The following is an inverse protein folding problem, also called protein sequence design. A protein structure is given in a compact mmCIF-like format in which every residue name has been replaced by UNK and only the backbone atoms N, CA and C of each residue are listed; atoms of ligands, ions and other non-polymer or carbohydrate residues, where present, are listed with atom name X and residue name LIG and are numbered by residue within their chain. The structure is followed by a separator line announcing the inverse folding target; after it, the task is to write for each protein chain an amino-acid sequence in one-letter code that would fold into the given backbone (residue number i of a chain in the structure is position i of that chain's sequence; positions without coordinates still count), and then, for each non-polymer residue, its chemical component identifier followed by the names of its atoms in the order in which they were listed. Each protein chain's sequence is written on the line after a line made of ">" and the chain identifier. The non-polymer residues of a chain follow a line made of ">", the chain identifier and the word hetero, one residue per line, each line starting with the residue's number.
data_IF_543770554730
#
_entry.id   IF_543770554730
#
_cell.length_a   1.000
_cell.length_b   1.000
_cell.length_c   1.000
_cell.angle_alpha   90.00
_cell.angle_beta   90.00
_cell.angle_gamma   90.00
#
_symmetry.space_group_name_H-M   'P 1'
#
loop_
_entity.id
_entity.type
_entity.pdbx_description
1 polymer ?
#
# COMPACT_ATOMS: atom_id res chain seq x y z
N UNK A 1 -5.26 -5.78 -32.39
CA UNK A 1 -4.44 -6.10 -32.01
C UNK A 1 -4.21 -5.42 -30.19
N UNK A 2 -4.62 -6.49 -29.35
CA UNK A 2 -4.99 -5.87 -27.78
C UNK A 2 -3.68 -5.25 -27.32
N UNK A 3 -3.91 -4.34 -26.02
CA UNK A 3 -2.30 -4.53 -25.20
C UNK A 3 -2.18 -5.54 -24.96
N UNK A 4 -0.59 -5.74 -24.57
CA UNK A 4 -0.13 -7.09 -23.54
C UNK A 4 0.39 -6.02 -22.42
N UNK A 5 -0.28 -6.54 -20.84
CA UNK A 5 0.71 -5.88 -20.07
C UNK A 5 1.29 -6.84 -18.87
N UNK A 6 2.28 -6.11 -18.42
CA UNK A 6 3.19 -7.26 -17.71
C UNK A 6 2.64 -6.30 -16.08
N UNK A 7 2.30 -7.08 -15.09
CA UNK A 7 2.54 -6.43 -13.52
C UNK A 7 3.66 -6.83 -12.98
N UNK A 8 4.47 -6.12 -11.64
CA UNK A 8 5.46 -6.79 -10.93
C UNK A 8 5.13 -6.63 -9.75
N UNK A 9 5.24 -7.67 -9.34
CA UNK A 9 4.52 -8.18 -7.85
C UNK A 9 4.20 -9.56 -7.99
N UNK A 10 3.91 -9.83 -6.82
CA UNK A 10 2.70 -11.37 -6.59
C UNK A 10 1.97 -11.28 -5.04
N UNK A 11 1.58 -10.13 -4.44
CA UNK A 11 0.75 -9.98 -3.52
C UNK A 11 -0.62 -9.52 -4.38
N UNK A 12 -1.36 -9.48 -2.51
CA UNK A 12 -2.61 -9.21 -2.95
C UNK A 12 -3.43 -7.96 -3.67
N UNK A 13 -3.07 -6.92 -3.55
CA UNK A 13 -2.94 -5.68 -4.82
C UNK A 13 -2.60 -5.77 -5.49
N UNK A 14 -1.81 -6.70 -5.81
CA UNK A 14 -1.16 -7.15 -7.41
C UNK A 14 -2.31 -7.54 -8.14
N UNK A 15 -3.25 -8.80 -7.13
CA UNK A 15 -3.80 -9.43 -7.15
C UNK A 15 -5.41 -8.76 -8.31
N UNK A 16 -5.67 -7.68 -7.37
CA UNK A 16 -6.72 -6.90 -7.28
C UNK A 16 -6.15 -6.32 -8.59
N UNK A 17 -5.12 -5.27 -8.81
CA UNK A 17 -4.46 -4.67 -9.84
C UNK A 17 -5.21 -5.80 -11.52
N UNK A 18 -4.88 -7.34 -11.20
CA UNK A 18 -4.76 -8.14 -12.11
C UNK A 18 -5.77 -8.14 -12.42
N UNK A 19 -7.04 -7.85 -11.70
CA UNK A 19 -8.35 -8.07 -11.31
C UNK A 19 -9.16 -7.24 -12.62
N UNK A 20 -8.75 -5.88 -12.45
CA UNK A 20 -9.03 -4.80 -13.15
C UNK A 20 -8.40 -5.03 -14.67
N UNK A 21 -7.44 -4.97 -14.82
CA UNK A 21 -6.45 -5.02 -15.54
C UNK A 21 -7.44 -5.78 -16.59
N UNK A 22 -7.58 -7.02 -16.32
CA UNK A 22 -8.53 -8.32 -16.92
C UNK A 22 -9.54 -7.93 -17.34
N UNK A 23 -10.25 -6.64 -16.87
CA UNK A 23 -12.09 -5.71 -17.18
C UNK A 23 -11.98 -5.21 -18.30
N UNK A 24 -10.46 -4.72 -18.38
CA UNK A 24 -10.04 -3.55 -19.54
C UNK A 24 -10.34 -3.96 -21.22
N UNK A 25 -11.15 -3.88 -22.29
CA UNK A 25 -11.64 -4.38 -23.19
C UNK A 25 -9.96 -4.27 -23.94
N UNK A 26 -9.07 -2.93 -23.51
CA UNK A 26 -7.83 -2.64 -24.18
C UNK A 26 -7.27 -3.93 -24.62
N UNK A 27 -6.96 -4.60 -23.46
CA UNK A 27 -6.26 -5.88 -22.90
C UNK A 27 -6.04 -7.14 -23.69
N UNK A 28 -5.65 -7.53 -24.22
CA UNK A 28 -5.55 -8.93 -24.75
C UNK A 28 -5.11 -10.16 -24.16
N UNK A 29 -3.41 -9.75 -23.13
CA UNK A 29 -2.74 -10.33 -22.66
C UNK A 29 -1.73 -9.67 -21.26
N UNK A 30 -2.21 -10.66 -19.74
CA UNK A 30 -1.52 -10.10 -19.10
C UNK A 30 -0.66 -11.08 -18.58
N UNK A 31 0.54 -10.60 -18.07
CA UNK A 31 1.72 -11.37 -17.64
C UNK A 31 1.74 -10.59 -15.74
N UNK A 32 2.30 -11.57 -15.15
CA UNK A 32 2.60 -11.24 -13.81
C UNK A 32 4.00 -12.03 -13.78
N UNK A 33 5.61 -11.06 -12.65
CA UNK A 33 6.11 -11.39 -12.43
C UNK A 33 6.68 -11.20 -10.96
N UNK A 34 6.54 -11.83 -10.23
CA UNK A 34 6.29 -13.06 -9.80
C UNK A 34 4.98 -14.12 -9.76
N UNK A 35 4.32 -13.17 -9.74
CA UNK A 35 2.73 -13.35 -9.85
C UNK A 35 2.41 -14.21 -8.21
N UNK A 36 1.49 -14.83 -8.24
CA UNK A 36 0.44 -15.41 -7.20
C UNK A 36 -0.24 -16.91 -7.78
N UNK A 37 -1.08 -17.96 -6.91
CA UNK A 37 -1.81 -18.37 -7.29
C UNK A 37 -3.12 -18.31 -8.05
N UNK A 38 -3.47 -17.02 -7.30
CA UNK A 38 -4.60 -16.64 -7.72
C UNK A 38 -4.49 -15.57 -9.07
N UNK A 39 -3.25 -15.10 -9.01
CA UNK A 39 -2.88 -14.32 -10.41
C UNK A 39 -2.65 -14.86 -11.64
N UNK A 40 -2.30 -16.22 -11.59
CA UNK A 40 -2.43 -17.37 -11.70
C UNK A 40 -3.39 -17.73 -13.01
N UNK A 41 -4.63 -17.81 -12.68
CA UNK A 41 -5.58 -18.21 -13.11
C UNK A 41 -6.33 -16.56 -14.18
N UNK A 42 -5.90 -15.71 -14.10
CA UNK A 42 -6.53 -14.74 -14.79
C UNK A 42 -5.27 -14.18 -15.66
N UNK A 43 -4.02 -14.36 -15.40
CA UNK A 43 -2.44 -14.08 -16.09
C UNK A 43 -1.76 -15.43 -16.24
N UNK A 44 -0.85 -14.76 -17.07
CA UNK A 44 0.07 -15.88 -17.49
C UNK A 44 1.64 -15.50 -16.30
N UNK A 45 2.07 -15.77 -15.11
CA UNK A 45 2.79 -15.92 -13.96
C UNK A 45 3.96 -16.20 -14.99
N UNK A 46 4.92 -15.26 -14.77
CA UNK A 46 6.56 -15.81 -15.34
C UNK A 46 7.38 -15.96 -13.92
N UNK A 47 8.09 -16.35 -13.78
CA UNK A 47 9.19 -16.87 -12.87
C UNK A 47 10.51 -16.28 -12.73
N UNK A 48 9.83 -14.55 -12.45
CA UNK A 48 11.19 -13.78 -12.68
C UNK A 48 10.47 -13.09 -11.17
N UNK A 49 11.87 -12.48 -10.00
CA UNK A 49 11.80 -12.24 -9.31
C UNK A 49 11.31 -10.50 -9.62
N UNK A 50 10.71 -9.74 -8.56
CA UNK A 50 10.40 -8.08 -9.03
C UNK A 50 11.58 -7.50 -8.99
N UNK A 51 12.51 -7.64 -7.87
CA UNK A 51 14.09 -7.32 -8.40
C UNK A 51 15.14 -7.89 -9.29
N UNK A 52 14.77 -8.63 -10.26
CA UNK A 52 15.53 -9.18 -11.11
C UNK A 52 15.08 -7.97 -12.17
N UNK A 53 15.55 -6.86 -12.47
CA UNK A 53 15.32 -5.42 -13.16
C UNK A 53 15.56 -6.34 -14.64
N UNK A 54 16.95 -6.54 -15.10
CA UNK A 54 17.57 -7.44 -16.71
C UNK A 54 16.63 -8.03 -17.09
N UNK A 55 15.97 -9.22 -16.37
CA UNK A 55 15.18 -9.88 -16.83
C UNK A 55 13.78 -9.49 -16.66
N UNK A 56 13.42 -8.71 -16.01
CA UNK A 56 12.51 -8.00 -16.08
C UNK A 56 12.28 -7.23 -17.76
N UNK A 57 13.02 -6.23 -17.97
CA UNK A 57 13.47 -5.26 -18.96
C UNK A 57 13.43 -6.23 -20.36
N UNK A 58 14.03 -7.18 -20.44
CA UNK A 58 14.02 -8.95 -21.40
C UNK A 58 12.98 -9.20 -21.49
N UNK A 59 12.33 -9.92 -20.65
CA UNK A 59 10.92 -10.18 -20.97
C UNK A 59 10.06 -8.99 -21.82
N UNK A 60 9.74 -7.93 -20.95
CA UNK A 60 8.85 -6.97 -21.60
C UNK A 60 9.77 -6.56 -23.09
N UNK A 61 10.81 -6.80 -23.09
CA UNK A 61 11.06 -6.45 -24.86
C UNK A 61 10.62 -7.76 -25.72
N UNK A 62 11.10 -9.14 -25.22
CA UNK A 62 11.00 -10.37 -26.08
C UNK A 62 9.48 -10.43 -26.36
N UNK A 63 8.35 -10.12 -25.33
CA UNK A 63 7.47 -10.18 -25.53
C UNK A 63 5.78 -9.25 -26.40
N UNK A 64 6.97 -8.13 -26.40
CA UNK A 64 6.27 -6.53 -26.99
C UNK A 64 5.11 -6.58 -25.91
N UNK A 65 5.74 -6.27 -24.93
CA UNK A 65 4.92 -5.68 -23.36
C UNK A 65 4.58 -3.98 -23.95
N UNK A 66 3.46 -3.78 -23.77
CA UNK A 66 2.84 -2.45 -24.14
C UNK A 66 2.66 -1.65 -22.61
N UNK A 67 2.23 -1.87 -21.25
CA UNK A 67 2.69 -1.50 -20.28
C UNK A 67 3.06 -2.14 -19.39
N UNK A 68 3.99 -1.83 -18.68
CA UNK A 68 4.48 -2.53 -17.39
C UNK A 68 4.09 -1.72 -15.88
N UNK A 69 3.17 -2.32 -15.00
CA UNK A 69 2.69 -1.81 -13.90
C UNK A 69 3.67 -2.15 -12.58
N UNK A 70 4.30 -1.66 -12.04
CA UNK A 70 4.98 -2.00 -11.24
C UNK A 70 4.13 -1.47 -9.64
N UNK A 71 3.89 -2.74 -8.93
CA UNK A 71 3.09 -2.48 -7.84
C UNK A 71 3.79 -2.43 -6.42
N UNK A 72 4.67 -2.72 -6.36
CA UNK A 72 5.82 -3.09 -5.25
C UNK A 72 7.03 -1.63 -5.34
N UNK A 73 7.07 -1.63 -3.42
CA UNK A 73 7.80 -0.41 -3.35
C UNK A 73 9.15 -1.05 -3.42
N UNK A 74 9.99 -1.49 -3.12
CA UNK A 74 11.22 -2.36 -3.69
C UNK A 74 11.88 -2.00 -4.92
N UNK A 75 10.95 -2.46 -5.87
CA UNK A 75 11.55 -2.04 -7.92
C UNK A 75 11.29 -0.78 -8.13
N UNK A 76 10.53 -0.09 -6.87
CA UNK A 76 10.31 1.48 -7.80
C UNK A 76 11.52 2.36 -6.89
N UNK A 77 11.50 2.10 -5.65
CA UNK A 77 13.03 2.63 -5.14
C UNK A 77 14.28 2.52 -5.87
N UNK A 78 14.42 0.74 -6.00
CA UNK A 78 15.33 0.49 -7.21
C UNK A 78 15.28 0.83 -7.95
N UNK A 79 14.78 1.29 -8.70
CA UNK A 79 14.75 2.05 -10.10
C UNK A 79 14.13 1.14 -11.11
N UNK A 80 13.22 0.26 -11.41
CA UNK A 80 12.99 -0.41 -12.24
C UNK A 80 12.25 0.31 -13.28
N UNK A 81 11.43 1.34 -12.94
CA UNK A 81 10.71 2.32 -13.72
C UNK A 81 11.94 2.93 -14.68
N UNK A 82 12.93 3.41 -14.38
CA UNK A 82 13.95 3.69 -15.10
C UNK A 82 14.68 3.31 -15.61
N UNK A 83 14.97 1.64 -15.22
CA UNK A 83 15.61 0.68 -16.44
C UNK A 83 14.68 0.23 -17.32
N UNK A 84 13.52 0.16 -17.29
CA UNK A 84 12.36 0.43 -18.32
C UNK A 84 12.61 1.24 -19.21
N UNK A 85 12.07 2.59 -19.10
CA UNK A 85 12.26 3.61 -20.02
C UNK A 85 13.73 3.54 -20.81
N UNK A 86 14.87 4.01 -19.60
CA UNK A 86 15.59 3.45 -20.60
C UNK A 86 16.01 2.29 -21.75
N UNK A 87 14.55 1.69 -21.97
CA UNK A 87 15.23 0.86 -23.53
C UNK A 87 13.88 0.90 -24.14
N UNK A 88 13.21 2.32 -23.87
CA UNK A 88 12.19 2.70 -24.50
C UNK A 88 10.50 2.34 -24.33
N UNK A 89 10.49 1.18 -23.20
CA UNK A 89 9.52 0.49 -22.78
C UNK A 89 8.35 1.30 -22.11
N UNK A 90 7.18 1.09 -21.87
CA UNK A 90 6.43 1.81 -20.91
C UNK A 90 6.03 1.58 -20.00
N UNK A 91 6.14 2.32 -18.86
CA UNK A 91 5.94 1.70 -17.42
C UNK A 91 4.89 2.91 -16.75
N UNK A 92 3.96 2.47 -15.74
CA UNK A 92 2.98 3.14 -14.88
C UNK A 92 3.77 2.87 -13.32
N UNK A 93 4.16 3.61 -12.73
CA UNK A 93 5.35 3.78 -11.54
C UNK A 93 5.73 5.04 -11.82
N UNK A 94 6.48 5.84 -10.40
CA UNK A 94 7.45 6.84 -10.30
C UNK A 94 9.29 6.48 -10.27
N UNK A 95 9.82 6.76 -11.26
CA UNK A 95 10.98 6.63 -11.63
C UNK A 95 11.66 6.64 -10.18
N UNK A 96 12.97 6.31 -9.61
CA UNK A 96 14.18 6.50 -8.39
C UNK A 96 13.73 7.59 -7.80
N UNK A 97 14.71 8.66 -8.58
CA UNK A 97 14.36 9.86 -7.71
C UNK A 97 12.93 10.66 -7.47
N UNK A 98 11.80 9.84 -7.49
CA UNK A 98 10.96 10.35 -7.11
C UNK A 98 10.15 9.64 -5.92
N UNK A 99 10.63 7.75 -6.35
CA UNK A 99 9.93 7.21 -5.06
C UNK A 99 10.40 7.13 -4.28
N UNK A 100 11.15 8.26 -3.78
CA UNK A 100 12.35 8.62 -2.83
C UNK A 100 11.30 9.12 -1.52
N UNK A 101 10.08 9.61 -1.99
CA UNK A 101 8.70 10.20 -1.22
C UNK A 101 8.54 9.34 -0.29
N UNK A 102 8.46 7.72 -0.84
CA UNK A 102 8.44 6.52 -0.16
C UNK A 102 9.85 6.19 0.58
N UNK A 103 10.88 6.02 -0.17
CA UNK A 103 11.96 5.64 -0.01
C UNK A 103 12.61 6.02 1.09
N UNK A 104 12.38 7.77 1.60
CA UNK A 104 13.15 8.68 2.87
C UNK A 104 11.82 9.16 3.62
N UNK A 105 11.81 8.95 4.47
CA UNK A 105 10.86 9.36 5.42
C UNK A 105 11.24 10.89 5.80
N UNK A 106 12.77 10.62 5.84
CA UNK A 106 13.34 12.63 6.12
C UNK A 106 13.42 13.39 4.93
N UNK A 107 13.18 12.87 3.56
CA UNK A 107 13.32 13.41 2.73
C UNK A 107 11.74 14.03 2.54
N UNK A 108 10.66 13.22 2.59
CA UNK A 108 9.39 13.52 2.84
C UNK A 108 9.25 14.53 4.00
N UNK A 109 9.41 14.49 4.68
CA UNK A 109 9.23 15.66 5.97
C UNK A 109 9.78 16.92 5.37
N UNK A 110 10.99 17.13 5.46
CA UNK A 110 11.66 18.15 4.74
C UNK A 110 11.24 18.67 3.47
N UNK A 111 10.52 18.29 2.69
CA UNK A 111 9.45 18.54 1.88
C UNK A 111 8.14 18.78 2.31
N UNK A 112 7.46 18.28 3.03
CA UNK A 112 6.28 18.95 3.81
C UNK A 112 6.46 19.85 4.59
N UNK A 113 7.88 20.31 5.20
CA UNK A 113 8.44 21.24 5.95
C UNK A 113 8.54 22.82 5.01
N UNK A 114 8.93 22.17 4.24
CA UNK A 114 9.43 23.53 3.01
C UNK A 114 8.36 23.93 2.35
N UNK A 115 7.47 23.29 2.23
CA UNK A 115 6.46 23.45 1.24
C UNK A 115 5.11 23.64 2.13
N UNK A 116 5.13 24.03 3.54
CA UNK A 116 4.16 24.19 4.77
C UNK A 116 2.62 22.90 4.33
N UNK A 117 3.05 21.70 3.62
CA UNK A 117 2.26 20.44 4.06
C UNK A 117 2.10 19.75 5.82
N UNK A 118 0.07 19.67 6.13
CA UNK A 118 0.55 19.65 7.61
C UNK A 118 0.85 18.71 7.79
N UNK A 119 1.92 18.40 8.61
CA UNK A 119 2.50 16.76 9.45
C UNK A 119 2.64 17.11 10.45
N UNK A 120 2.96 16.09 11.57
CA UNK A 120 4.02 15.90 12.47
C UNK A 120 5.29 16.78 12.74
N UNK A 121 5.19 17.87 13.87
CA UNK A 121 6.56 18.52 14.15
C UNK A 121 7.56 17.07 14.35
N UNK A 122 8.72 17.42 13.76
CA UNK A 122 9.97 16.11 13.66
C UNK A 122 11.41 16.79 13.69
N UNK A 123 12.12 16.20 13.78
CA UNK A 123 13.52 16.45 13.43
C UNK A 123 14.71 14.95 13.08
N UNK A 124 15.16 15.49 12.39
CA UNK A 124 16.00 14.59 11.55
C UNK A 124 17.64 14.04 11.98
N UNK A 125 18.47 12.86 12.45
CA UNK A 125 18.97 12.52 13.12
C UNK A 125 20.06 11.60 11.93
N UNK A 126 21.05 12.13 11.98
CA UNK A 126 22.28 11.42 11.47
C UNK A 126 23.24 10.35 12.18
N UNK A 127 22.85 10.72 13.23
CA UNK A 127 23.57 9.53 14.33
C UNK A 127 22.96 9.97 15.63
N UNK A 128 23.20 8.50 16.27
CA UNK A 128 22.60 8.06 17.46
C UNK A 128 23.08 9.41 18.70
N UNK A 129 24.16 9.94 18.83
CA UNK A 129 24.71 10.77 19.61
C UNK A 129 23.95 11.91 19.64
N UNK A 130 23.16 12.95 18.75
CA UNK A 130 22.64 13.92 18.65
C UNK A 130 21.10 13.56 18.56
N UNK A 131 20.76 12.73 18.16
CA UNK A 131 18.94 12.15 18.54
C UNK A 131 18.95 11.52 19.96
N UNK A 132 19.85 11.34 21.03
CA UNK A 132 20.02 11.02 22.44
C UNK A 132 19.71 12.81 22.49
N UNK A 133 20.49 13.28 22.64
CA UNK A 133 20.50 14.69 23.11
C UNK A 133 19.40 15.23 23.30
N UNK A 134 18.98 15.43 21.73
CA UNK A 134 17.23 15.60 21.52
C UNK A 134 16.27 15.38 22.56
N UNK A 135 16.71 13.85 22.48
CA UNK A 135 15.52 12.38 23.37
C UNK A 135 15.61 13.25 24.70
N UNK A 136 16.36 13.90 25.22
CA UNK A 136 16.82 14.36 26.87
C UNK A 136 16.87 15.38 27.04
N UNK A 137 16.50 16.53 26.30
CA UNK A 137 16.70 18.11 26.22
C UNK A 137 15.36 18.48 25.87
N UNK A 138 14.64 18.03 24.95
CA UNK A 138 13.63 18.73 24.23
C UNK A 138 12.03 17.79 23.56
N UNK A 139 12.65 16.40 23.49
CA UNK A 139 11.37 15.44 23.17
C UNK A 139 10.31 15.47 24.27
N UNK A 140 9.24 15.56 23.76
CA UNK A 140 8.09 15.38 24.42
C UNK A 140 7.53 14.00 24.63
N UNK A 141 7.07 13.78 25.42
CA UNK A 141 6.25 11.69 25.28
C UNK A 141 4.71 11.49 25.45
N UNK A 142 4.07 10.51 24.62
CA UNK A 142 5.35 9.49 23.67
C UNK A 142 5.45 10.16 22.91
N UNK A 143 6.68 9.84 22.13
CA UNK A 143 7.40 9.90 20.81
C UNK A 143 7.57 9.06 19.94
N UNK A 144 7.43 9.40 18.40
CA UNK A 144 7.99 8.13 17.78
C UNK A 144 9.10 8.54 16.77
N UNK A 145 10.12 6.99 16.90
CA UNK A 145 11.36 7.19 16.38
C UNK A 145 10.73 5.79 14.64
N UNK A 146 11.33 6.49 13.61
CA UNK A 146 11.29 6.18 12.33
C UNK A 146 12.42 6.25 11.90
N UNK A 147 12.95 4.80 11.53
CA UNK A 147 14.10 4.49 10.22
C UNK A 147 13.49 5.36 8.94
N UNK A 148 14.82 5.75 8.63
CA UNK A 148 14.40 6.10 7.20
C UNK A 148 14.96 5.19 6.52
N UNK A 149 13.93 5.19 5.07
CA UNK A 149 13.96 4.10 4.04
C UNK A 149 13.02 3.01 4.47
N UNK A 150 13.12 2.08 3.45
CA UNK A 150 11.98 1.12 3.36
C UNK A 150 12.44 -0.40 4.39
N UNK A 151 11.22 -0.31 5.70
CA UNK A 151 11.42 -0.90 7.01
C UNK A 151 10.15 -1.64 6.83
N UNK A 152 9.57 -2.47 5.99
CA UNK A 152 8.34 -3.10 6.02
C UNK A 152 7.32 -2.65 7.16
N UNK A 153 7.20 -1.46 7.60
CA UNK A 153 6.20 -0.78 8.23
C UNK A 153 6.80 -1.51 9.55
N UNK A 154 8.15 -2.06 9.95
CA UNK A 154 8.47 -2.20 11.42
C UNK A 154 9.51 -1.38 11.62
N UNK A 155 9.92 -0.05 11.28
CA UNK A 155 10.72 0.78 11.24
C UNK A 155 10.29 1.62 12.31
N UNK A 156 8.91 1.80 12.42
CA UNK A 156 8.15 2.52 13.26
C UNK A 156 8.05 2.22 14.71
N UNK A 157 8.56 2.66 16.15
CA UNK A 157 8.73 2.49 17.62
C UNK A 157 7.70 3.67 18.12
N UNK A 158 7.03 3.29 18.89
CA UNK A 158 6.04 4.66 19.42
C UNK A 158 6.83 4.71 21.05
N UNK A 159 7.39 5.01 21.48
CA UNK A 159 8.13 5.34 22.45
C UNK A 159 7.07 6.10 23.94
N UNK A 160 6.84 5.35 25.01
CA UNK A 160 5.97 6.17 25.63
C UNK A 160 6.56 6.94 26.83
N UNK A 161 8.34 6.67 26.95
CA UNK A 161 9.08 7.49 28.28
C UNK A 161 10.56 7.31 27.37
N UNK A 162 11.25 8.16 27.99
CA UNK A 162 12.99 8.01 27.53
C UNK A 162 13.82 7.17 27.54
N UNK A 163 13.22 6.01 28.36
CA UNK A 163 14.00 5.05 28.57
C UNK A 163 13.69 4.31 27.26
N UNK A 164 12.52 3.91 27.02
CA UNK A 164 11.79 3.21 25.72
C UNK A 164 12.73 4.04 24.43
N UNK A 165 12.68 5.37 24.63
CA UNK A 165 13.44 6.00 23.26
C UNK A 165 14.66 6.04 22.91
N UNK A 166 15.52 6.07 24.14
CA UNK A 166 16.84 5.60 24.09
C UNK A 166 17.42 4.46 23.53
N UNK A 167 16.25 3.38 24.03
CA UNK A 167 16.43 1.82 23.71
C UNK A 167 16.49 1.75 21.99
N UNK A 168 15.01 2.55 21.73
CA UNK A 168 15.02 2.45 20.11
C UNK A 168 16.03 3.56 19.12
N UNK A 169 16.56 4.32 19.54
CA UNK A 169 17.78 4.62 19.26
C UNK A 169 18.85 3.61 19.19
N UNK A 170 19.24 2.75 19.99
CA UNK A 170 20.17 1.71 19.84
C UNK A 170 20.06 0.73 19.00
N UNK A 171 18.07 0.49 18.75
CA UNK A 171 18.18 -0.86 17.89
C UNK A 171 17.91 0.10 16.32
N UNK A 172 17.25 1.38 16.30
CA UNK A 172 17.63 1.65 14.83
C UNK A 172 18.65 1.98 14.67
N UNK A 173 20.03 2.60 15.43
CA UNK A 173 20.82 3.46 14.86
C UNK A 173 22.33 2.40 14.91
N UNK A 174 22.37 1.75 16.22
CA UNK A 174 23.13 1.08 16.50
C UNK A 174 23.38 -0.29 16.18
N UNK A 175 22.55 -1.12 16.76
CA UNK A 175 22.46 -2.30 16.03
C UNK A 175 21.39 -2.93 14.61
N UNK A 176 21.41 -1.84 14.25
CA UNK A 176 21.17 -1.54 12.61
C UNK A 176 20.05 -2.49 12.40
N UNK A 177 19.03 -2.89 13.33
CA UNK A 177 17.67 -3.90 13.12
C UNK A 177 17.54 -3.60 12.03
N UNK A 178 17.02 -2.31 11.27
CA UNK A 178 16.83 -1.89 9.62
C UNK A 178 17.58 -1.96 9.24
N UNK A 179 18.83 -2.26 9.05
CA UNK A 179 19.80 -2.27 8.22
C UNK A 179 20.31 -0.57 7.70
N UNK A 180 20.46 -0.44 6.59
CA UNK A 180 20.71 0.52 6.15
C UNK A 180 19.72 1.68 6.55
N UNK A 181 18.59 1.49 6.81
CA UNK A 181 17.02 2.22 6.98
C UNK A 181 17.49 2.91 7.90
N UNK A 182 18.91 2.24 8.82
CA UNK A 182 18.58 3.08 10.24
C UNK A 182 20.27 3.69 10.15
N UNK A 183 20.52 3.80 9.21
CA UNK A 183 21.66 5.45 8.87
C UNK A 183 21.14 6.60 9.25
N UNK A 184 19.89 6.81 8.49
CA UNK A 184 19.76 7.87 9.22
C UNK A 184 17.82 7.65 9.89
N UNK A 185 17.80 9.11 10.92
CA UNK A 185 16.28 8.65 12.10
C UNK A 185 15.63 9.58 12.30
N UNK A 186 14.19 9.66 11.69
CA UNK A 186 13.14 11.04 11.99
C UNK A 186 12.53 10.20 13.78
N UNK A 187 12.59 11.71 14.61
CA UNK A 187 11.79 11.39 15.92
C UNK A 187 10.83 12.36 15.66
N UNK A 188 9.55 12.25 15.90
CA UNK A 188 8.26 13.03 15.33
C UNK A 188 7.59 12.89 16.65
N UNK A 189 6.49 14.31 16.67
CA UNK A 189 5.39 13.61 17.90
C UNK A 189 4.68 12.95 17.67
N UNK A 190 4.14 12.70 18.48
CA UNK A 190 2.84 11.50 18.52
C UNK A 190 1.60 12.15 18.16
N UNK A 191 1.34 11.66 16.67
CA UNK A 191 -0.05 12.63 16.74
C UNK A 191 -1.11 11.77 17.50
N UNK A 192 -2.01 12.06 17.62
CA UNK A 192 -3.54 11.28 17.86
C UNK A 192 -4.68 12.03 17.43
N UNK A 193 -5.43 10.70 16.85
CA UNK A 193 -6.72 10.65 16.19
C UNK A 193 -7.16 9.39 15.31
N UNK A 194 -7.63 9.59 14.30
CA UNK A 194 -7.96 8.27 13.61
C UNK A 194 -7.42 8.56 12.37
N UNK A 195 -7.07 7.23 11.88
CA UNK A 195 -6.10 6.97 10.62
C UNK A 195 -6.74 6.81 9.27
N UNK A 196 -6.69 7.57 8.31
CA UNK A 196 -7.64 7.14 6.75
C UNK A 196 -6.33 7.03 5.88
N UNK A 197 -6.55 6.23 5.07
CA UNK A 197 -5.53 5.94 3.96
C UNK A 197 -6.75 6.65 2.52
N UNK A 198 -6.04 7.44 1.80
CA UNK A 198 -6.23 7.92 0.45
C UNK A 198 -5.02 7.68 -0.23
N UNK A 199 -5.41 7.14 -1.57
CA UNK A 199 -4.78 6.71 -2.52
C UNK A 199 -5.18 7.26 -3.92
N UNK A 200 -4.14 8.07 -4.89
CA UNK A 200 -4.64 8.75 -5.86
C UNK A 200 -3.57 8.82 -6.67
N UNK A 201 -4.32 8.96 -8.15
CA UNK A 201 -3.41 9.09 -9.12
C UNK A 201 -2.85 10.00 -9.72
N UNK A 202 -2.09 9.94 -10.09
CA UNK A 202 -0.94 11.65 -10.42
C UNK A 202 -0.12 11.02 -11.85
N UNK A 203 -0.29 12.39 -12.56
CA UNK A 203 0.60 12.66 -13.92
C UNK A 203 1.91 13.49 -13.65
N UNK A 204 2.41 13.99 -12.25
CA UNK A 204 3.34 15.03 -12.55
C UNK A 204 2.56 16.10 -12.21
N UNK A 205 1.64 16.73 -12.61
CA UNK A 205 0.95 17.60 -12.68
C UNK A 205 -0.55 17.71 -11.77
N UNK A 206 -1.56 16.83 -12.08
CA UNK A 206 -2.77 16.73 -11.95
C UNK A 206 -2.72 15.18 -10.99
N UNK A 207 -3.47 15.77 -10.06
CA UNK A 207 -3.90 14.78 -9.33
C UNK A 207 -5.23 14.34 -9.20
N UNK A 208 -5.70 13.01 -8.95
CA UNK A 208 -7.28 12.33 -8.94
C UNK A 208 -7.24 11.67 -7.60
N UNK A 209 -8.23 11.74 -6.82
CA UNK A 209 -8.35 10.80 -5.77
C UNK A 209 -8.83 10.02 -5.64
N UNK A 210 -8.93 8.91 -5.50
CA UNK A 210 -9.67 7.85 -5.08
C UNK A 210 -10.33 7.84 -4.05
N UNK A 211 -11.67 6.95 -3.72
CA UNK A 211 -12.02 7.15 -2.49
C UNK A 211 -11.05 6.10 -0.79
N UNK A 212 -11.60 6.88 0.05
CA UNK A 212 -10.95 6.45 1.22
C UNK A 212 -11.23 5.37 1.57
N UNK A 213 -10.15 4.93 2.41
CA UNK A 213 -10.08 3.18 2.96
C UNK A 213 -9.49 3.99 4.55
N UNK A 214 -9.68 2.73 5.29
CA UNK A 214 -9.52 2.70 6.62
C UNK A 214 -8.54 1.50 6.92
N UNK A 215 -7.54 0.89 6.79
CA UNK A 215 -6.76 -0.08 7.52
C UNK A 215 -6.48 -0.42 8.85
N UNK A 216 -6.26 -1.68 8.99
CA UNK A 216 -5.89 -2.46 10.46
C UNK A 216 -4.68 -3.02 10.39
N UNK A 217 -3.91 -2.05 11.19
CA UNK A 217 -2.31 -2.55 11.29
C UNK A 217 -1.89 -3.53 12.51
N UNK A 218 -2.44 -3.86 13.47
CA UNK A 218 -2.27 -4.95 14.49
C UNK A 218 -2.62 -5.91 14.48
N UNK A 219 -1.52 -6.87 14.81
CA UNK A 219 -1.72 -8.27 14.35
C UNK A 219 -3.12 -9.16 15.05
N UNK A 220 -3.79 -8.18 16.34
CA UNK A 220 -4.81 -9.04 16.85
C UNK A 220 -6.03 -8.09 17.04
N UNK A 221 -7.17 -8.60 17.67
CA UNK A 221 -8.31 -8.54 17.92
C UNK A 221 -8.34 -6.87 19.22
N UNK A 222 -8.77 -6.13 19.08
CA UNK A 222 -8.73 -4.62 19.99
C UNK A 222 -7.29 -3.95 19.94
N UNK A 223 -7.25 -3.68 18.55
CA UNK A 223 -5.91 -3.44 18.11
C UNK A 223 -4.53 -3.91 19.03
N UNK A 224 -4.41 -4.70 18.98
CA UNK A 224 -3.35 -5.45 19.97
C UNK A 224 -2.15 -6.14 18.86
N UNK A 225 -1.14 -6.94 19.58
CA UNK A 225 0.03 -7.14 19.16
C UNK A 225 1.12 -6.28 18.06
N UNK A 226 1.69 -7.17 17.15
CA UNK A 226 2.36 -6.54 16.63
C UNK A 226 2.02 -5.70 15.57
N UNK A 227 2.89 -4.43 14.91
CA UNK A 227 2.32 -3.86 13.74
C UNK A 227 2.80 -4.68 12.34
N UNK A 228 1.55 -5.05 11.24
CA UNK A 228 1.81 -5.74 10.10
C UNK A 228 1.62 -4.86 8.99
N UNK A 229 1.43 -5.51 7.86
CA UNK A 229 0.96 -4.73 6.59
C UNK A 229 -0.09 -4.79 6.51
N UNK A 230 -0.80 -5.00 6.99
CA UNK A 230 -2.56 -4.71 7.77
C UNK A 230 -3.56 -5.85 7.24
N UNK A 231 -4.39 -6.33 8.67
CA UNK A 231 -5.02 -7.19 8.78
C UNK A 231 -6.41 -7.58 8.41
N UNK A 232 -6.82 -6.12 7.45
CA UNK A 232 -8.09 -6.07 6.81
C UNK A 232 -8.70 -4.36 6.67
N UNK A 233 -9.05 -4.35 6.07
CA UNK A 233 -9.58 -2.60 5.40
C UNK A 233 -11.03 -2.67 5.08
N UNK A 234 -11.60 -1.47 5.06
CA UNK A 234 -13.05 -0.88 4.33
C UNK A 234 -12.40 0.29 3.57
N UNK A 235 -13.46 0.43 2.82
CA UNK A 235 -13.88 1.55 2.01
C UNK A 235 -15.26 1.73 1.59
N UNK A 236 -16.42 2.93 1.93
CA UNK A 236 -14.67 4.25 2.21
C UNK A 236 -15.20 4.49 3.89
N UNK A 237 -14.15 5.45 4.10
CA UNK A 237 -13.94 5.86 5.64
C UNK A 237 -15.18 6.81 5.91
N UNK A 238 -16.23 6.46 7.21
CA UNK A 238 -17.26 7.07 7.30
C UNK A 238 -16.78 8.72 8.13
N UNK A 239 -15.31 8.43 8.35
CA UNK A 239 -14.83 9.71 9.34
C UNK A 239 -13.91 10.67 8.20
N UNK A 240 -13.78 9.86 6.93
CA UNK A 240 -13.31 11.05 5.72
C UNK A 240 -14.86 11.87 5.57
N UNK A 241 -15.19 12.87 5.82
CA UNK A 241 -16.63 13.51 5.86
C UNK A 241 -15.64 14.54 4.35
N UNK A 242 -16.71 15.16 4.16
CA UNK A 242 -16.42 16.44 3.16
C UNK A 242 -15.84 17.34 3.57
N UNK A 243 -15.74 17.84 4.74
CA UNK A 243 -15.17 18.95 5.34
C UNK A 243 -13.64 18.52 5.15
N UNK A 244 -13.15 17.19 5.64
CA UNK A 244 -12.04 16.92 5.39
C UNK A 244 -11.29 16.59 4.13
N UNK A 245 -12.13 15.96 3.14
CA UNK A 245 -11.90 16.26 1.83
C UNK A 245 -11.60 17.66 1.38
N UNK A 246 -12.28 18.46 1.66
CA UNK A 246 -11.90 19.80 1.25
C UNK A 246 -10.36 20.21 1.75
N UNK A 247 -10.61 20.25 2.96
CA UNK A 247 -9.16 20.67 3.76
C UNK A 247 -8.09 20.21 2.68
N UNK A 248 -8.07 18.53 2.79
CA UNK A 248 -6.93 18.05 2.33
C UNK A 248 -6.98 18.21 0.79
N UNK A 249 -7.91 18.43 -0.17
CA UNK A 249 -7.60 18.91 -1.42
C UNK A 249 -7.00 20.48 -1.60
N UNK A 250 -7.24 21.53 -0.49
CA UNK A 250 -6.33 22.68 -0.33
C UNK A 250 -4.83 22.14 0.26
N UNK A 251 -4.81 22.05 0.79
CA UNK A 251 -3.65 22.07 1.80
C UNK A 251 -2.92 20.72 1.69
N UNK A 252 -3.00 19.59 1.27
CA UNK A 252 -2.11 18.53 1.31
C UNK A 252 -2.05 17.89 -0.33
N UNK A 253 -3.19 17.71 -0.97
CA UNK A 253 -3.10 16.79 -1.70
C UNK A 253 -2.77 17.12 -3.09
N UNK A 254 -2.63 18.75 -4.05
CA UNK A 254 -2.19 19.13 -4.69
C UNK A 254 -0.93 19.94 -4.42
N UNK A 255 -0.70 20.39 -2.99
CA UNK A 255 0.64 20.84 -2.75
C UNK A 255 1.55 19.69 -2.46
N UNK A 256 1.21 18.22 -2.76
CA UNK A 256 1.98 17.36 -2.38
C UNK A 256 2.93 17.34 -4.44
N UNK A 257 2.13 17.37 -4.91
CA UNK A 257 2.10 17.10 -6.42
C UNK A 257 2.85 18.55 -7.03
N UNK A 258 2.81 19.64 -6.65
CA UNK A 258 3.39 20.55 -6.82
C UNK A 258 4.65 21.20 -6.12
N UNK A 259 4.80 20.71 -4.66
CA UNK A 259 6.37 20.31 -4.38
C UNK A 259 7.43 19.42 -5.10
N UNK A 260 6.63 18.54 -5.08
CA UNK A 260 7.59 17.20 -5.83
C UNK A 260 8.06 18.25 -7.26
N UNK A 261 7.31 18.84 -7.93
CA UNK A 261 7.35 19.13 -9.15
C UNK A 261 8.44 20.22 -9.47
N UNK A 262 8.37 21.14 -7.89
CA UNK A 262 9.04 22.31 -8.01
C UNK A 262 10.30 21.75 -7.24
N UNK A 263 10.46 20.69 -7.08
CA UNK A 263 11.78 20.02 -6.39
C UNK A 263 12.44 19.28 -7.83
N UNK A 264 12.00 19.67 -8.83
CA UNK A 264 12.19 18.83 -9.71
C UNK A 264 12.17 17.37 -10.36
N UNK A 265 11.08 17.15 -9.02
CA UNK A 265 10.35 15.51 -9.09
C UNK A 265 9.48 15.21 -9.50
N UNK A 266 8.53 15.58 -10.80
CA UNK A 266 7.45 15.41 -10.78
C UNK A 266 7.07 13.81 -11.16
N UNK A 267 6.14 14.02 -9.76
CA UNK A 267 5.40 12.34 -9.59
C UNK A 267 4.37 12.10 -10.53
N UNK A 268 5.09 10.75 -11.23
CA UNK A 268 4.01 9.89 -12.11
C UNK A 268 3.48 8.55 -11.55
N UNK A 269 2.63 8.35 -11.22
CA UNK A 269 1.77 6.98 -10.29
C UNK A 269 1.05 6.93 -9.88
N UNK A 270 1.16 5.91 -8.67
CA UNK A 270 0.26 6.22 -6.94
C UNK A 270 0.97 7.10 -6.10
N UNK A 271 0.42 8.20 -5.74
CA UNK A 271 0.21 8.76 -4.02
C UNK A 271 -0.60 8.38 -3.14
N UNK A 272 -0.30 7.06 -2.16
CA UNK A 272 -0.51 6.75 -0.73
C UNK A 272 -0.60 7.91 0.00
N UNK A 273 -1.93 8.76 0.41
CA UNK A 273 -1.38 9.18 1.77
C UNK A 273 -2.05 8.67 2.93
N UNK A 274 -1.53 8.64 3.89
CA UNK A 274 -1.82 8.53 5.18
C UNK A 274 -1.74 9.61 5.70
N UNK A 275 -2.89 9.57 6.21
CA UNK A 275 -3.59 10.99 6.67
C UNK A 275 -4.16 10.30 8.33
N UNK A 276 -3.69 11.38 9.05
CA UNK A 276 -4.34 11.29 10.92
C UNK A 276 -5.55 12.95 10.80
N UNK A 277 -6.32 11.98 11.50
CA UNK A 277 -7.21 13.07 11.26
C UNK A 277 -7.33 13.37 13.37
N UNK A 278 -6.43 14.85 13.34
CA UNK A 278 -6.13 14.91 14.39
C UNK A 278 -7.34 16.37 14.78
N UNK A 279 -7.87 16.29 16.45
CA UNK A 279 -7.77 17.41 16.66
C UNK A 279 -7.94 18.81 15.89
N UNK A 280 -6.78 18.81 15.54
CA UNK A 280 -6.47 20.33 14.89
C UNK A 280 -6.41 20.12 13.56
N UNK A 281 -7.36 18.98 13.09
CA UNK A 281 -7.36 18.82 11.50
C UNK A 281 -6.68 17.89 11.06
N UNK A 282 -6.46 17.51 9.42
CA UNK A 282 -5.93 16.53 8.76
C UNK A 282 -4.86 16.48 8.84
N UNK A 283 -3.79 15.69 9.05
CA UNK A 283 -2.05 15.60 8.78
C UNK A 283 -1.71 14.83 8.01
N UNK A 284 -0.60 14.96 7.10
CA UNK A 284 -0.21 13.71 6.78
C UNK A 284 0.84 12.98 7.63
N UNK A 285 0.27 11.50 7.81
CA UNK A 285 1.07 10.83 8.82
C UNK A 285 1.89 10.03 8.06
N UNK A 286 2.37 9.71 6.39
CA UNK A 286 3.55 9.08 6.01
C UNK A 286 2.72 9.19 4.09
N UNK A 287 3.55 8.97 3.21
CA UNK A 287 3.79 8.84 1.92
C UNK A 287 3.86 7.53 1.66
N UNK A 288 3.33 6.63 0.76
CA UNK A 288 3.31 5.33 -0.18
C UNK A 288 3.80 5.56 -1.71
N UNK A 289 4.58 5.45 -2.46
CA UNK A 289 4.81 5.50 -4.08
C UNK A 289 4.28 4.70 -4.78
N UNK A 290 3.26 4.05 -4.37
CA UNK A 290 2.26 2.85 -4.64
C UNK A 290 1.02 2.82 -3.89
N UNK A 291 -0.03 1.67 -4.63
CA UNK A 291 -0.85 1.18 -4.05
C UNK A 291 -0.93 0.84 -2.98
N UNK A 292 -1.69 0.55 -1.89
CA UNK A 292 -1.74 0.25 -0.28
C UNK A 292 -2.14 -1.52 -0.72
N UNK A 293 -1.26 -2.19 0.22
CA UNK A 293 -2.42 -3.16 0.06
C UNK A 293 -2.39 -3.62 2.17
N UNK A 294 -3.88 -3.75 2.39
CA UNK A 294 -4.49 -4.71 1.25
C UNK A 294 -6.17 -3.19 1.29
N UNK A 295 -4.98 -2.16 1.20
CA UNK A 295 -6.25 -1.00 0.67
C UNK A 295 -6.70 -0.80 -0.78
N UNK A 296 -6.08 -1.14 -2.05
CA UNK A 296 -6.23 -1.81 -3.37
C UNK A 296 -7.48 -2.94 -3.29
N UNK A 297 -7.90 -3.59 -2.57
CA UNK A 297 -8.64 -4.75 -2.40
C UNK A 297 -9.90 -4.27 -2.27
N UNK A 298 -10.10 -3.54 -1.90
CA UNK A 298 -11.48 -2.41 -1.20
C UNK A 298 -11.52 -1.37 -2.32
N UNK A 299 -11.00 -0.59 -2.82
CA UNK A 299 -10.76 0.64 -3.03
C UNK A 299 -11.24 0.12 -4.69
N UNK A 300 -9.88 -0.53 -5.56
CA UNK A 300 -9.86 -0.66 -6.59
C UNK A 300 -11.23 -1.50 -7.39
N UNK A 301 -12.00 -2.43 -6.48
CA UNK A 301 -13.25 -3.39 -6.94
C UNK A 301 -14.35 -2.07 -6.94
N UNK A 302 -14.43 -1.36 -6.57
CA UNK A 302 -15.62 0.17 -5.93
C UNK A 302 -15.18 0.65 -7.77
N UNK A 303 -14.50 0.72 -7.92
CA UNK A 303 -13.28 2.02 -9.42
C UNK A 303 -14.51 1.61 -10.46
N UNK A 304 -14.79 2.83 -11.05
CA UNK A 304 -16.01 2.25 -12.62
C UNK A 304 -15.02 2.56 -13.47
N UNK A 305 -13.82 3.13 -13.44
CA UNK A 305 -13.22 3.71 -14.92
C UNK A 305 -12.32 2.47 -15.07
N UNK A 306 -12.13 2.77 -16.81
CA UNK A 306 -11.17 1.39 -16.91
C UNK A 306 -9.54 1.49 -16.03
N UNK A 307 -9.12 0.79 -15.50
CA UNK A 307 -7.72 0.54 -15.14
C UNK A 307 -6.73 1.64 -16.01
N UNK A 308 -6.61 0.82 -17.27
CA UNK A 308 -5.23 1.09 -17.95
C UNK A 308 -5.50 2.58 -18.56
N UNK A 309 -6.87 3.13 -18.92
CA UNK A 309 -6.81 4.65 -19.48
C UNK A 309 -6.79 5.35 -18.30
N UNK A 310 -6.64 5.29 -17.23
CA UNK A 310 -6.17 5.95 -16.06
C UNK A 310 -4.87 6.13 -16.01
N UNK A 311 -4.41 4.74 -15.93
CA UNK A 311 -2.38 4.64 -15.99
C UNK A 311 -1.96 4.82 -17.18
N UNK A 312 -2.70 5.08 -18.44
CA UNK A 312 -2.21 5.33 -19.82
C UNK A 312 -2.11 7.27 -19.38
N UNK A 313 -3.38 7.68 -19.15
CA UNK A 313 -2.75 9.21 -18.51
C UNK A 313 -2.08 9.39 -17.93
N UNK A 314 -2.01 8.75 -16.68
CA UNK A 314 -0.79 9.33 -16.19
C UNK A 314 0.38 8.85 -16.54
N UNK A 315 1.06 8.40 -17.64
CA UNK A 315 2.05 8.09 -18.25
C UNK A 315 2.06 9.01 -19.39
N UNK A 316 1.22 9.55 -19.87
CA UNK A 316 1.17 10.56 -21.27
C UNK A 316 0.53 11.76 -21.02
N UNK A 317 0.08 12.02 -19.10
CA UNK A 317 0.42 13.90 -18.66
C UNK A 317 -1.27 13.91 -19.30
N UNK A 318 -2.01 13.52 -19.63
CA UNK A 318 -3.52 13.37 -19.64
C UNK A 318 -4.40 13.22 -18.53
N UNK A 319 -4.19 13.66 -17.73
CA UNK A 319 -4.77 12.79 -16.41
C UNK A 319 -5.90 13.88 -16.25
N UNK A 320 -6.01 15.20 -16.74
CA UNK A 320 -6.42 16.13 -16.12
C UNK A 320 -8.05 15.87 -16.84
N UNK A 321 -8.07 15.18 -18.61
CA UNK A 321 -9.05 14.72 -19.19
C UNK A 321 -9.92 13.29 -18.30
N UNK A 322 -9.13 12.58 -17.44
CA UNK A 322 -10.20 11.35 -16.78
C UNK A 322 -11.01 12.49 -15.52
N UNK A 323 -11.85 11.89 -15.48
CA UNK A 323 -13.24 11.82 -14.28
C UNK A 323 -13.18 10.74 -13.80
N UNK A 324 -12.80 10.28 -12.86
CA UNK A 324 -12.70 9.75 -11.72
C UNK A 324 -13.78 9.34 -11.26
N UNK A 325 -14.22 7.93 -11.26
CA UNK A 325 -15.27 7.56 -10.61
C UNK A 325 -15.68 6.47 -9.51
N UNK A 326 -16.59 6.43 -8.72
CA UNK A 326 -16.46 4.88 -7.66
C UNK A 326 -17.84 4.93 -7.73
N UNK A 327 -18.22 3.36 -7.47
CA UNK A 327 -19.53 3.18 -7.29
C UNK A 327 -19.85 3.44 -5.97
N UNK A 328 -21.02 3.53 -5.74
CA UNK A 328 -22.01 4.53 -4.77
C UNK A 328 -22.32 3.52 -3.74
N UNK A 329 -21.25 2.55 -2.79
CA UNK A 329 -21.50 1.42 -2.34
C UNK A 329 -20.15 1.62 -1.24
N UNK A 330 -20.13 0.23 -0.96
CA UNK A 330 -19.03 -0.10 0.09
C UNK A 330 -18.30 -1.30 -0.18
N UNK A 331 -17.14 -1.72 0.63
CA UNK A 331 -16.07 -2.90 0.67
C UNK A 331 -15.63 -3.08 1.77
N UNK A 332 -15.47 -4.44 2.07
CA UNK A 332 -14.73 -4.30 3.51
C UNK A 332 -14.06 -5.61 2.71
N UNK A 333 -12.42 -6.04 3.54
CA UNK A 333 -11.49 -6.76 3.21
C UNK A 333 -11.13 -7.11 4.60
N UNK A 334 -11.16 -8.41 4.60
CA UNK A 334 -11.00 -9.19 5.95
C UNK A 334 -9.43 -10.16 4.99
N UNK A 335 -8.16 -10.05 5.78
CA UNK A 335 -7.02 -10.65 5.50
C UNK A 335 -7.20 -12.05 6.16
N UNK A 336 -6.78 -13.10 5.74
CA UNK A 336 -6.86 -14.85 6.34
C UNK A 336 -4.97 -14.75 6.55
N UNK A 337 -4.80 -15.21 7.24
CA UNK A 337 -2.90 -15.09 7.47
C UNK A 337 -2.83 -16.34 8.20
N UNK A 338 -1.63 -16.79 7.94
CA UNK A 338 -1.07 -17.88 8.84
C UNK A 338 -0.56 -17.61 10.11
N UNK A 339 -1.82 -18.37 11.29
CA UNK A 339 -1.07 -18.62 12.43
C UNK A 339 0.84 -18.23 12.27
N UNK A 340 0.78 -17.22 13.93
CA UNK A 340 2.18 -16.59 14.07
C UNK A 340 2.45 -15.04 13.13
N UNK A 341 2.35 -15.08 11.77
CA UNK A 341 1.91 -13.73 11.41
C UNK A 341 1.96 -12.41 11.97
N UNK A 342 2.86 -11.73 12.28
CA UNK A 342 4.22 -11.50 11.25
C UNK A 342 5.10 -11.99 11.70
N UNK A 343 5.75 -12.35 12.79
CA UNK A 343 6.89 -13.33 13.30
C UNK A 343 7.58 -14.96 12.68
N UNK A 344 6.61 -15.40 13.16
CA UNK A 344 7.38 -16.96 12.63
C UNK A 344 5.83 -17.71 12.08
N UNK A 345 6.31 -18.64 10.87
CA UNK A 345 4.88 -19.08 10.54
C UNK A 345 5.23 -20.41 9.72
N UNK A 346 4.42 -21.46 9.83
CA UNK A 346 3.85 -22.73 8.95
C UNK A 346 3.65 -22.68 7.53
N UNK A 347 4.05 -22.82 6.70
CA UNK A 347 3.90 -22.56 5.21
C UNK A 347 3.59 -24.42 4.33
N UNK A 348 2.54 -24.06 3.05
CA UNK A 348 2.22 -25.80 2.66
C UNK A 348 0.85 -25.90 2.99
N UNK A 349 0.43 -25.44 3.92
CA UNK A 349 -1.51 -25.86 3.99
C UNK A 349 -1.78 -25.93 2.89
N UNK A 350 -2.89 -27.24 2.51
CA UNK A 350 -4.14 -26.99 1.33
C UNK A 350 -5.05 -26.11 1.85
N UNK A 351 -5.37 -25.22 0.91
CA UNK A 351 -6.36 -24.11 0.76
C UNK A 351 -7.57 -24.48 0.35
N UNK A 352 -8.50 -24.75 1.15
CA UNK A 352 -10.16 -25.36 0.73
C UNK A 352 -11.08 -24.33 0.38
N UNK A 353 -12.03 -24.41 -0.49
CA UNK A 353 -13.15 -23.32 -0.76
C UNK A 353 -13.54 -22.22 -1.77
N UNK A 354 -11.91 -21.81 -2.49
CA UNK A 354 -11.41 -20.66 -3.12
C UNK A 354 -12.76 -21.09 -4.61
N UNK A 355 -12.85 -22.26 -5.07
CA UNK A 355 -13.63 -22.73 -5.71
C UNK A 355 -15.53 -21.62 -5.63
N UNK A 356 -15.65 -21.89 -4.33
CA UNK A 356 -17.25 -20.92 -3.97
C UNK A 356 -17.02 -19.29 -3.80
N UNK A 357 -15.57 -18.41 -4.63
CA UNK A 357 -16.14 -17.37 -4.60
C UNK A 357 -16.42 -17.01 -6.56
N UNK A 358 -16.11 -18.42 -7.47
CA UNK A 358 -16.42 -18.16 -8.86
C UNK A 358 -18.17 -18.07 -9.39
N UNK A 359 -18.06 -17.28 -10.00
CA UNK A 359 -19.19 -16.24 -10.28
C UNK A 359 -20.26 -15.66 -9.29
N UNK A 360 -19.37 -15.30 -8.03
CA UNK A 360 -20.20 -14.80 -7.02
C UNK A 360 -19.72 -13.15 -7.41
N UNK A 361 -20.63 -11.96 -7.70
CA UNK A 361 -20.94 -10.52 -8.21
C UNK A 361 -20.88 -9.94 -6.58
N UNK A 362 -19.33 -9.44 -6.67
CA UNK A 362 -19.74 -8.66 -5.35
C UNK A 362 -18.44 -9.15 -4.39
N UNK A 363 -18.08 -10.06 -4.56
CA UNK A 363 -17.04 -10.86 -3.94
C UNK A 363 -15.84 -11.48 -4.56
N UNK A 364 -14.75 -11.25 -3.97
CA UNK A 364 -13.44 -11.74 -4.10
C UNK A 364 -12.49 -12.35 -2.94
N UNK A 365 -11.71 -13.22 -3.61
CA UNK A 365 -10.68 -13.75 -2.66
C UNK A 365 -9.53 -13.51 -3.73
N UNK A 366 -8.64 -12.48 -3.00
CA UNK A 366 -7.14 -11.88 -3.82
C UNK A 366 -6.29 -12.36 -2.66
N UNK A 367 -5.58 -13.54 -4.10
CA UNK A 367 -4.34 -14.30 -3.30
C UNK A 367 -3.50 -13.54 -3.02
N UNK A 368 -2.71 -13.65 -1.91
CA UNK A 368 -0.90 -13.12 -1.58
C UNK A 368 0.01 -14.24 -1.17
N UNK A 369 0.38 -14.64 -0.25
CA UNK A 369 1.29 -15.85 -0.02
C UNK A 369 0.36 -17.39 -0.49
N UNK A 370 0.15 -17.13 -1.43
CA UNK A 370 -0.10 -18.78 -2.16
C UNK A 370 0.87 -19.21 -3.58
N UNK A 371 0.54 -19.92 -3.36
CA UNK A 371 1.09 -21.36 -4.23
C UNK A 371 0.89 -22.61 -4.90
N UNK A 372 0.85 -22.95 -6.48
CA UNK A 372 0.33 -23.64 -6.69
C UNK A 372 1.19 -24.94 -6.87
N UNK A 373 0.70 -25.95 -6.03
CA UNK A 373 1.55 -27.35 -5.93
C UNK A 373 0.26 -28.92 -6.95
N UNK A 374 1.11 -30.07 -6.74
CA UNK A 374 0.56 -30.95 -7.07
C UNK A 374 -0.62 -31.09 -6.04
N UNK A 375 -0.50 -30.85 -4.73
CA UNK A 375 -1.86 -31.05 -3.70
C UNK A 375 -2.77 -30.22 -3.87
N UNK A 376 -2.54 -28.82 -4.86
CA UNK A 376 -3.50 -27.81 -5.11
C UNK A 376 -3.02 -26.22 -4.87
N UNK A 377 -3.71 -25.42 -4.17
CA UNK A 377 -3.22 -24.38 -4.02
C UNK A 377 -2.89 -24.33 -2.37
N UNK A 378 -1.47 -24.00 -1.90
CA UNK A 378 -1.22 -24.14 -0.73
C UNK A 378 -0.98 -22.74 -0.23
N UNK A 379 -0.31 -22.72 1.03
CA UNK A 379 -0.25 -21.40 1.93
C UNK A 379 1.52 -21.35 1.66
N UNK A 380 1.46 -19.71 1.51
CA UNK A 380 3.07 -19.76 0.52
C UNK A 380 3.72 -18.15 1.52
N UNK A 381 3.02 -17.60 3.01
CA UNK A 381 3.12 -16.26 3.02
C UNK A 381 2.69 -16.37 4.80
N UNK A 382 3.13 -15.00 5.21
CA UNK A 382 2.31 -14.78 6.37
C UNK A 382 0.71 -14.40 5.86
N UNK A 383 0.90 -12.90 5.40
CA UNK A 383 -0.77 -12.61 4.92
C UNK A 383 -1.11 -13.73 3.74
N UNK A 384 -1.93 -14.40 3.47
CA UNK A 384 -2.58 -15.68 2.16
C UNK A 384 -3.58 -15.09 1.42
N UNK A 385 -4.55 -14.48 1.91
CA UNK A 385 -6.27 -14.28 1.24
C UNK A 385 -6.28 -13.01 1.63
N UNK A 386 -6.83 -12.07 0.84
CA UNK A 386 -7.79 -10.95 1.05
C UNK A 386 -9.39 -11.46 0.91
N UNK A 387 -10.26 -11.60 1.63
CA UNK A 387 -11.33 -11.77 1.29
C UNK A 387 -12.33 -10.61 1.17
N UNK A 388 -12.46 -10.07 0.42
CA UNK A 388 -13.16 -8.90 0.33
C UNK A 388 -14.50 -9.16 -0.19
N UNK A 389 -15.37 -8.76 -0.02
CA UNK A 389 -17.29 -8.11 -0.48
C UNK A 389 -17.66 -6.85 -0.46
N UNK A 390 -18.48 -6.84 -1.50
CA UNK A 390 -19.29 -5.36 -1.57
C UNK A 390 -20.46 -5.44 -1.03
N UNK A 391 -21.08 -4.15 -0.44
CA UNK A 391 -22.70 -4.43 0.05
C UNK A 391 -22.91 -2.97 0.31
N UNK A 392 -24.46 -2.27 0.08
CA UNK A 392 -25.15 -1.34 -0.14
C UNK A 392 -24.34 -0.27 1.16
N UNK A 393 -24.31 -0.74 1.67
CA UNK A 393 -23.21 -0.17 3.34
C UNK A 393 -22.27 -0.57 3.60
N UNK A 394 -21.61 -0.42 4.55
CA UNK A 394 -20.26 -1.21 5.91
C UNK A 394 -20.13 -1.81 6.22
N UNK A 395 -22.03 -1.75 6.46
CA UNK A 395 -22.45 -2.90 7.89
C UNK A 395 -22.64 -4.06 6.71
N UNK A 396 -23.32 -3.87 6.18
CA UNK A 396 -23.38 -4.75 4.66
C UNK A 396 -22.03 -6.07 4.23
N UNK A 397 -21.80 -5.31 4.10
CA UNK A 397 -20.10 -5.40 3.23
C UNK A 397 -19.31 -6.14 4.37
N UNK A 398 -19.57 -5.66 5.33
CA UNK A 398 -18.61 -6.30 6.42
C UNK A 398 -19.16 -7.55 7.08
N UNK A 399 -20.51 -7.79 6.64
CA UNK A 399 -20.94 -8.91 7.24
C UNK A 399 -21.13 -9.90 6.46
N UNK A 400 -20.86 -9.78 5.09
CA UNK A 400 -20.63 -10.35 3.32
C UNK A 400 -19.38 -10.83 3.15
N UNK A 401 -18.13 -10.05 4.27
CA UNK A 401 -16.88 -10.13 4.16
C UNK A 401 -17.08 -11.39 5.26
N UNK A 402 -17.28 -11.14 6.35
CA UNK A 402 -17.17 -12.35 7.27
C UNK A 402 -17.98 -13.44 7.07
N UNK A 403 -18.86 -13.74 6.38
CA UNK A 403 -19.55 -14.88 6.04
C UNK A 403 -19.07 -15.45 4.70
N UNK A 404 -18.00 -15.05 3.97
CA UNK A 404 -17.42 -15.15 2.73
C UNK A 404 -16.15 -16.05 3.37
N UNK A 405 -15.05 -15.31 4.57
CA UNK A 405 -14.01 -15.78 4.88
C UNK A 405 -14.41 -17.70 5.82
N UNK A 406 -15.65 -17.79 6.31
CA UNK A 406 -16.21 -19.16 6.41
C UNK A 406 -15.74 -20.33 5.58
N UNK A 407 -16.26 -19.76 3.84
CA UNK A 407 -15.70 -20.59 2.78
C UNK A 407 -14.56 -21.06 2.65
N UNK A 408 -13.33 -20.82 3.30
CA UNK A 408 -11.96 -21.25 3.42
C UNK A 408 -11.71 -21.68 4.31
N UNK A 409 -11.34 -22.88 4.16
CA UNK A 409 -10.27 -23.16 4.87
C UNK A 409 -8.60 -23.78 4.74
N UNK A 410 -7.94 -23.67 5.87
CA UNK A 410 -6.63 -23.95 5.66
C UNK A 410 -6.30 -24.06 7.25
N UNK A 411 -5.04 -25.41 7.45
CA UNK A 411 -4.86 -25.58 8.77
C UNK A 411 -4.42 -24.97 9.91
N UNK A 412 -3.57 -23.67 9.48
CA UNK A 412 -3.33 -22.42 10.35
C UNK A 412 -4.08 -21.19 10.29
N UNK A 413 -5.36 -21.16 9.68
CA UNK A 413 -6.00 -19.94 9.79
C UNK A 413 -6.09 -19.28 10.84
N UNK A 414 -5.50 -17.83 10.40
CA UNK A 414 -5.84 -16.91 11.64
C UNK A 414 -6.12 -15.41 11.23
N UNK A 415 -7.47 -14.91 11.75
CA UNK A 415 -7.82 -13.16 11.10
C UNK A 415 -7.94 -12.90 12.46
N UNK A 416 -8.48 -11.44 12.19
CA UNK A 416 -9.45 -10.64 13.50
C UNK A 416 -10.32 -10.65 13.16
N UNK A 417 -11.30 -10.61 14.08
CA UNK A 417 -12.83 -11.08 14.12
C UNK A 417 -13.72 -9.18 13.95
N UNK A 418 -12.23 -8.29 14.10
CA UNK A 418 -13.14 -6.69 15.17
C UNK A 418 -13.35 -5.99 13.60
N UNK A 419 -12.78 -6.31 12.36
CA UNK A 419 -11.92 -6.00 11.24
C UNK A 419 -13.60 -4.84 10.91
N UNK A 420 -13.62 -3.74 10.81
CA UNK A 420 -14.36 -2.48 10.57
C UNK A 420 -15.06 -2.12 11.86
N UNK A 421 -14.85 -2.46 13.07
CA UNK A 421 -15.31 -2.55 14.49
C UNK A 421 -16.04 -0.29 14.40
N UNK A 422 -15.25 0.48 14.36
CA UNK A 422 -15.29 1.51 14.24
C UNK A 422 -16.50 2.32 12.78
N UNK A 423 -16.78 1.22 12.24
CA UNK A 423 -17.78 1.33 11.83
C UNK A 423 -19.01 1.62 12.48
N UNK A 424 -19.03 1.26 13.65
CA UNK A 424 -20.43 0.95 14.43
C UNK A 424 -20.02 2.77 15.43
N UNK A 425 -19.22 3.12 15.12
CA UNK A 425 -19.08 4.71 16.23
C UNK A 425 -18.84 5.83 14.91
N UNK A 426 -19.38 5.40 13.52
CA UNK A 426 -19.85 6.43 13.05
C UNK A 426 -21.51 7.22 12.63
#
# INVERSE_FOLDING_TARGET
>A
MGMKVLIVGGGGREHAIATCVAKSPKVEKIYCAPGNAGIGQIAECVPIGAMEFDKIVAFAKEQAVDLTIVGMDDPLVGGLVDALEAEGLRAFGPRKNVAILEGSKAFSKDLMKKYNIPTAAYENFDNAEDAIKYLKEQANFPTVLKADGLALGKGVLICNTLEEALAGVDEIMLDKKFGAAGNRMVIEEFMTGREVSVLSFVDGKTIRIMTSAQDHKRAKDGDQGLNTGGMGTFSPSPFYTEEVDAFCKKYIYQATVDAMAAEGRPFKGVIFFGLMLTPNGPKVLEYNARFGDPEAQVVLPRMKNDIIEVMEACVDGTLDQIDLQFEDNAAVCVVLASDGYPVSYEKGYVINGLEKFNGKDGYYCFHAGTKLTDKGIVTNGGRVLGVTAKGATLKEARANAYAATEWITFENKYMRHDIGKAIDEA
#
